data_IF_435105022851
#
_entry.id   IF_435105022851
#
_cell.length_a   1.000
_cell.length_b   1.000
_cell.length_c   1.000
_cell.angle_alpha   90.00
_cell.angle_beta   90.00
_cell.angle_gamma   90.00
#
_symmetry.space_group_name_H-M   'P 1'
#
loop_
_entity.id
_entity.type
_entity.pdbx_description
1 polymer ?
#
# COMPACT_ATOMS: atom_id res chain seq x y z
N UNK A 1 2.53 -21.03 -3.42
CA UNK A 1 1.24 -20.08 -3.41
C UNK A 1 2.06 -19.49 -2.46
N UNK A 2 2.75 -17.89 -2.31
CA UNK A 2 3.32 -16.77 -1.27
C UNK A 2 1.79 -17.17 -0.56
N UNK A 3 2.74 -16.63 1.00
CA UNK A 3 1.38 -16.88 2.02
C UNK A 3 0.52 -15.50 2.35
N UNK A 4 -0.50 -15.39 2.40
CA UNK A 4 -1.04 -14.04 2.78
C UNK A 4 -0.22 -13.23 3.30
N UNK A 5 0.53 -12.96 4.08
CA UNK A 5 1.69 -12.48 4.51
C UNK A 5 2.71 -11.81 4.07
N UNK A 6 3.27 -12.52 3.10
CA UNK A 6 4.08 -12.04 2.18
C UNK A 6 3.58 -11.40 1.25
N UNK A 7 1.86 -11.58 0.60
CA UNK A 7 1.37 -10.92 -0.60
C UNK A 7 0.88 -9.41 0.21
N UNK A 8 0.95 -9.70 1.76
CA UNK A 8 1.17 -8.17 2.10
C UNK A 8 2.37 -7.46 2.44
N UNK A 9 3.22 -7.80 2.98
CA UNK A 9 4.89 -7.57 3.02
C UNK A 9 4.89 -6.78 1.42
N UNK A 10 4.56 -7.39 0.35
CA UNK A 10 4.81 -6.90 -1.01
C UNK A 10 4.20 -5.59 -1.66
N UNK A 11 2.60 -5.57 -0.83
CA UNK A 11 1.65 -4.63 -0.88
C UNK A 11 1.91 -3.24 -0.26
N UNK A 12 2.51 -3.42 1.14
CA UNK A 12 3.23 -2.30 1.51
C UNK A 12 4.24 -1.86 1.35
N UNK A 13 5.15 -2.46 0.28
CA UNK A 13 6.57 -2.55 -0.67
C UNK A 13 6.24 -1.51 -1.41
N UNK A 14 5.19 -1.95 -2.40
CA UNK A 14 4.46 -1.41 -3.20
C UNK A 14 4.06 0.11 -3.14
N UNK A 15 3.20 0.05 -2.16
CA UNK A 15 2.11 1.31 -1.51
C UNK A 15 3.27 2.17 -1.29
N UNK A 16 4.97 1.85 -0.67
CA UNK A 16 5.77 3.21 -0.25
C UNK A 16 6.66 3.19 -2.00
N UNK A 17 6.31 2.76 -2.86
CA UNK A 17 7.17 2.75 -3.83
C UNK A 17 5.93 3.84 -4.66
N UNK A 18 4.51 3.58 -5.17
CA UNK A 18 3.71 4.16 -5.21
C UNK A 18 3.75 6.32 -4.38
N UNK A 19 3.78 6.00 -3.39
CA UNK A 19 3.90 7.36 -2.49
C UNK A 19 5.37 7.53 -2.64
N UNK A 20 6.46 7.39 -3.35
CA UNK A 20 7.57 8.21 -3.68
C UNK A 20 6.92 8.84 -5.33
N UNK A 21 6.40 8.18 -5.85
CA UNK A 21 6.23 8.68 -7.35
C UNK A 21 5.08 9.53 -7.29
N UNK A 22 4.03 9.67 -6.47
CA UNK A 22 3.17 10.66 -5.77
C UNK A 22 4.03 11.81 -6.06
N UNK A 23 4.35 13.17 -6.99
CA UNK A 23 4.97 14.11 -6.87
C UNK A 23 3.83 14.34 -5.56
N UNK A 24 4.53 15.54 -4.96
CA UNK A 24 3.52 16.61 -4.22
C UNK A 24 3.09 17.80 -5.46
N UNK A 25 1.89 17.53 -6.25
CA UNK A 25 0.86 17.93 -6.77
C UNK A 25 -0.11 18.35 -5.59
N UNK A 26 -0.83 19.59 -4.94
CA UNK A 26 -1.12 20.56 -4.49
C UNK A 26 -2.33 19.85 -3.74
N UNK A 27 -2.46 18.74 -4.14
CA UNK A 27 -4.03 17.88 -4.01
C UNK A 27 -3.79 17.14 -2.50
N UNK A 28 -4.92 17.01 -2.00
CA UNK A 28 -4.72 16.24 0.04
C UNK A 28 -4.68 15.24 -1.04
N UNK A 29 -3.78 14.09 -0.63
CA UNK A 29 -3.71 12.54 -0.99
C UNK A 29 -4.43 12.08 0.16
N UNK A 30 -5.41 11.58 -0.39
CA UNK A 30 -6.75 11.00 0.37
C UNK A 30 -6.86 9.70 -0.33
N UNK A 31 -6.95 9.01 -0.01
CA UNK A 31 -7.42 7.65 -0.39
C UNK A 31 -6.43 6.24 -0.12
N UNK A 32 -6.53 5.37 -0.76
CA UNK A 32 -5.98 3.77 -0.51
C UNK A 32 -4.92 3.89 -2.06
N UNK A 33 -3.69 4.18 -2.25
CA UNK A 33 -2.71 3.41 -2.75
C UNK A 33 -2.91 1.70 -3.75
N UNK A 34 -2.93 0.99 -2.12
CA UNK A 34 -2.55 -0.84 -2.85
C UNK A 34 -4.17 -1.06 -2.20
N UNK A 35 -4.72 -2.26 -3.36
CA UNK A 35 -5.76 -2.84 -2.47
C UNK A 35 -5.68 -4.43 -3.07
N UNK A 36 -5.60 -5.51 -1.80
CA UNK A 36 -5.19 -6.75 -2.10
C UNK A 36 -6.47 -7.43 -2.07
N UNK A 37 -6.78 -8.33 -3.11
CA UNK A 37 -7.89 -8.40 -2.78
C UNK A 37 -7.74 -10.37 -3.21
N UNK A 38 -8.50 -11.50 -2.83
CA UNK A 38 -8.30 -13.00 -2.91
C UNK A 38 -9.18 -13.25 -4.62
N UNK A 39 -9.02 -14.28 -4.81
CA UNK A 39 -9.49 -14.97 -6.10
C UNK A 39 -11.09 -14.89 -6.17
N UNK A 40 -11.85 -14.40 -5.14
CA UNK A 40 -13.30 -13.99 -5.80
C UNK A 40 -13.52 -12.06 -6.06
N UNK A 41 -12.71 -11.52 -5.66
CA UNK A 41 -12.48 -10.29 -5.90
C UNK A 41 -12.86 -9.48 -4.56
N UNK A 42 -12.59 -10.42 -3.66
CA UNK A 42 -13.32 -9.88 -2.36
C UNK A 42 -11.87 -9.17 -1.27
N UNK A 43 -11.93 -8.20 -0.42
CA UNK A 43 -10.94 -6.94 0.07
C UNK A 43 -10.23 -7.73 0.99
N UNK A 44 -8.67 -8.08 1.05
CA UNK A 44 -8.44 -8.38 1.66
C UNK A 44 -7.66 -7.60 2.75
N UNK A 45 -6.91 -6.50 2.16
CA UNK A 45 -6.55 -5.26 2.79
C UNK A 45 -6.46 -4.46 1.40
N UNK A 46 -6.28 -2.74 2.64
CA UNK A 46 -6.17 -1.91 1.72
C UNK A 46 -4.66 -0.83 2.49
N UNK A 47 -4.28 -0.32 1.77
CA UNK A 47 -2.76 0.89 2.39
C UNK A 47 -3.74 1.76 1.64
N UNK A 48 -3.23 3.07 2.90
CA UNK A 48 -3.97 3.93 3.06
C UNK A 48 -2.50 5.00 2.44
N UNK A 49 -2.73 6.23 2.45
CA UNK A 49 -1.44 6.80 1.93
C UNK A 49 -0.51 7.03 3.49
N UNK A 50 -1.69 7.30 4.72
CA UNK A 50 -0.81 7.24 5.96
C UNK A 50 -0.57 6.36 6.06
N UNK A 51 -0.93 5.00 6.04
CA UNK A 51 -0.49 3.61 6.64
C UNK A 51 0.58 3.22 6.00
N UNK A 52 1.26 3.99 4.41
CA UNK A 52 1.83 4.16 3.43
C UNK A 52 3.77 4.50 4.31
N UNK A 53 2.81 5.88 4.36
CA UNK A 53 3.87 7.07 5.07
C UNK A 53 4.62 6.22 6.77
N UNK A 54 3.72 5.79 7.20
CA UNK A 54 4.24 5.41 8.69
C UNK A 54 5.24 4.17 8.07
N UNK A 55 4.68 3.09 7.11
CA UNK A 55 5.39 1.76 6.63
C UNK A 55 6.65 2.37 6.23
N UNK A 56 6.82 3.61 5.71
CA UNK A 56 8.40 3.95 4.78
C UNK A 56 9.35 4.91 6.46
N UNK A 57 8.53 5.20 7.34
CA UNK A 57 8.70 5.89 8.37
C UNK A 57 10.26 4.50 9.09
N UNK A 58 9.24 3.10 8.84
CA UNK A 58 9.60 2.15 10.26
C UNK A 58 10.68 1.14 9.45
N UNK A 59 10.45 1.12 8.43
CA UNK A 59 11.22 0.23 7.21
C UNK A 59 12.45 0.78 6.91
N UNK A 60 13.44 0.54 7.20
CA UNK A 60 15.22 0.55 6.94
C UNK A 60 15.07 0.64 5.18
#
# INVERSE_FOLDING_TARGET
>A
MPSLEDAREEAVRCAIDLLVDLQPGTDDLSGWLVRLRDENGELLYAIDVQEAEAARLTRP
#
